data_IF_903110116866
#
_entry.id   IF_903110116866
#
_cell.length_a   1.000
_cell.length_b   1.000
_cell.length_c   1.000
_cell.angle_alpha   90.00
_cell.angle_beta   90.00
_cell.angle_gamma   90.00
#
_symmetry.space_group_name_H-M   'P 1'
#
loop_
_entity.id
_entity.type
_entity.pdbx_description
1 polymer ?
#
# COMPACT_ATOMS: atom_id res chain seq x y z
N UNK A 1 41.60 17.24 62.81
CA UNK A 1 41.12 18.40 62.33
C UNK A 1 40.26 17.35 60.40
N UNK A 2 39.62 17.17 60.07
CA UNK A 2 39.50 16.16 58.99
C UNK A 2 38.68 16.97 58.05
N UNK A 3 38.73 17.78 56.96
CA UNK A 3 38.02 18.46 56.15
C UNK A 3 37.54 17.24 55.23
N UNK A 4 36.59 16.96 54.86
CA UNK A 4 35.62 16.34 54.28
C UNK A 4 35.01 17.51 52.84
N UNK A 5 35.73 16.86 51.63
CA UNK A 5 35.69 17.43 49.99
C UNK A 5 34.00 17.01 49.72
N UNK A 6 33.72 17.56 49.67
CA UNK A 6 31.95 16.85 48.79
C UNK A 6 32.15 17.22 47.20
N UNK A 7 32.21 16.73 46.61
CA UNK A 7 32.24 16.70 45.13
C UNK A 7 30.68 16.83 44.75
N UNK A 8 30.32 17.26 44.37
CA UNK A 8 29.09 17.80 43.65
C UNK A 8 29.13 17.14 41.82
N UNK A 9 28.72 16.12 42.28
CA UNK A 9 28.28 15.43 40.30
C UNK A 9 27.41 16.04 39.34
N UNK A 10 27.50 16.90 38.49
CA UNK A 10 26.34 17.58 37.92
C UNK A 10 25.92 16.51 37.25
N UNK A 11 25.02 15.88 37.20
CA UNK A 11 24.57 15.09 36.00
C UNK A 11 23.86 16.02 34.80
N UNK A 12 24.86 15.83 34.06
CA UNK A 12 24.86 16.20 32.22
C UNK A 12 23.31 15.65 31.68
N UNK A 13 21.97 15.64 31.51
CA UNK A 13 21.25 15.60 30.72
C UNK A 13 21.03 15.75 29.43
N UNK A 14 22.13 14.90 28.58
CA UNK A 14 21.58 15.35 27.40
C UNK A 14 19.95 15.13 26.57
N UNK A 15 19.33 16.01 26.67
CA UNK A 15 18.09 16.04 26.04
C UNK A 15 18.74 15.53 24.45
N UNK A 16 18.25 14.46 23.87
CA UNK A 16 18.38 14.07 22.27
C UNK A 16 17.45 14.33 21.96
N UNK A 17 17.62 15.84 20.90
CA UNK A 17 16.92 16.32 20.39
C UNK A 17 16.32 15.13 19.06
N UNK A 18 15.17 14.70 19.57
CA UNK A 18 14.48 13.70 18.50
C UNK A 18 13.34 14.33 17.31
N UNK A 19 14.53 14.52 16.34
CA UNK A 19 14.15 14.84 15.18
C UNK A 19 12.84 14.37 14.91
N UNK A 20 11.58 15.25 14.55
CA UNK A 20 10.00 14.93 14.72
C UNK A 20 9.98 14.06 13.41
N UNK A 21 9.07 12.97 13.66
CA UNK A 21 9.04 12.28 12.74
C UNK A 21 8.13 12.55 11.64
N UNK A 22 8.09 12.10 10.29
CA UNK A 22 7.88 12.88 9.41
C UNK A 22 6.45 12.18 8.94
N UNK A 23 5.35 11.59 10.08
CA UNK A 23 3.78 11.25 9.85
C UNK A 23 2.78 12.79 10.07
N UNK A 24 2.41 12.76 9.71
CA UNK A 24 1.23 13.75 9.80
C UNK A 24 0.73 14.20 8.01
N UNK A 25 -0.21 15.04 8.05
CA UNK A 25 -0.81 15.93 6.87
C UNK A 25 -0.07 17.00 7.08
N UNK A 26 0.15 16.93 5.47
CA UNK A 26 1.28 17.88 5.26
C UNK A 26 0.75 18.97 4.49
N UNK A 27 0.13 20.44 4.04
CA UNK A 27 -0.10 21.22 2.89
C UNK A 27 0.99 22.12 2.91
N UNK A 28 0.87 22.69 1.56
CA UNK A 28 2.00 23.45 0.64
C UNK A 28 2.30 23.80 -0.51
N UNK A 29 3.10 24.06 -1.50
CA UNK A 29 3.29 24.32 -2.76
C UNK A 29 4.89 23.39 -3.60
N UNK A 30 4.31 23.17 -4.91
CA UNK A 30 5.43 22.49 -5.55
C UNK A 30 5.37 24.36 -6.12
N UNK A 31 6.67 24.48 -6.44
CA UNK A 31 7.14 25.51 -6.75
C UNK A 31 7.42 25.24 -8.57
N UNK A 32 6.74 25.32 -9.33
CA UNK A 32 7.07 25.78 -11.40
C UNK A 32 6.89 26.73 -11.47
N UNK A 33 8.21 27.02 -12.61
CA UNK A 33 8.43 28.20 -13.38
C UNK A 33 6.71 28.59 -13.98
N UNK A 34 6.33 29.41 -13.52
CA UNK A 34 5.10 30.22 -13.96
C UNK A 34 3.96 29.86 -13.53
N UNK A 35 3.72 28.36 -12.68
CA UNK A 35 2.81 28.04 -12.10
C UNK A 35 2.69 27.55 -10.65
N UNK A 36 2.85 28.19 -9.49
CA UNK A 36 2.54 27.39 -8.41
C UNK A 36 1.27 26.22 -8.44
N UNK A 37 1.71 24.88 -7.52
CA UNK A 37 0.79 23.77 -7.94
C UNK A 37 0.36 23.52 -6.28
N UNK A 38 -0.73 23.37 -5.80
CA UNK A 38 -0.97 23.43 -4.46
C UNK A 38 -1.03 21.88 -4.12
N UNK A 39 -0.39 21.21 -2.94
CA UNK A 39 -0.37 19.88 -2.97
C UNK A 39 -0.46 19.70 -1.28
N UNK A 40 -0.92 18.61 -1.18
CA UNK A 40 -1.28 17.87 0.07
C UNK A 40 -0.62 16.97 -0.03
N UNK A 41 0.41 16.46 1.38
CA UNK A 41 1.00 15.05 1.51
C UNK A 41 0.52 14.83 2.96
N UNK A 42 0.06 13.25 2.11
CA UNK A 42 -0.48 12.23 3.57
C UNK A 42 1.10 11.00 4.15
N UNK A 43 1.85 11.22 5.06
CA UNK A 43 2.61 10.21 5.56
C UNK A 43 2.01 9.28 7.25
N UNK A 44 1.97 8.56 7.05
CA UNK A 44 1.45 7.22 8.21
C UNK A 44 3.07 6.36 8.13
N UNK A 45 2.92 6.04 9.91
CA UNK A 45 4.06 4.80 9.89
C UNK A 45 2.86 3.82 10.01
N UNK A 46 2.82 2.79 9.04
CA UNK A 46 2.20 1.26 9.00
C UNK A 46 2.03 0.95 10.23
N UNK A 47 4.06 0.45 10.55
CA UNK A 47 4.25 -0.03 11.60
C UNK A 47 6.01 0.13 11.29
N UNK A 48 6.68 -0.21 12.37
CA UNK A 48 8.11 0.21 12.95
C UNK A 48 8.83 -0.09 11.91
N UNK A 49 9.41 1.27 10.72
CA UNK A 49 10.29 1.33 9.64
C UNK A 49 9.49 1.31 8.80
N UNK A 50 7.90 0.96 8.34
CA UNK A 50 7.27 0.97 7.52
C UNK A 50 6.27 2.14 7.23
N UNK A 51 6.22 2.53 5.94
CA UNK A 51 5.64 3.80 6.06
C UNK A 51 4.57 3.54 4.92
N UNK A 52 3.36 4.44 5.11
CA UNK A 52 2.60 4.52 3.65
C UNK A 52 2.23 5.81 3.70
N UNK A 53 1.69 6.31 2.43
CA UNK A 53 0.85 7.74 2.44
C UNK A 53 0.53 8.09 1.15
N UNK A 54 -0.15 9.32 1.00
CA UNK A 54 -0.65 9.69 -0.40
C UNK A 54 -0.47 11.25 -0.87
N UNK A 55 -0.66 11.31 -1.59
CA UNK A 55 -0.65 12.96 -2.81
C UNK A 55 -1.85 13.40 -2.91
N UNK A 56 -1.88 14.28 -2.78
CA UNK A 56 -3.37 15.15 -3.35
C UNK A 56 -2.82 16.42 -4.85
N UNK A 57 -3.23 16.42 -5.69
CA UNK A 57 -2.30 17.77 -6.70
C UNK A 57 -3.86 18.13 -7.42
N UNK A 58 -4.32 19.26 -6.67
CA UNK A 58 -6.01 19.45 -6.90
C UNK A 58 -5.87 19.61 -8.71
N UNK A 59 -5.05 20.95 -8.86
CA UNK A 59 -4.28 21.46 -10.16
C UNK A 59 -4.32 20.21 -11.21
N UNK A 60 -3.82 18.95 -11.23
CA UNK A 60 -3.71 18.03 -11.81
C UNK A 60 -4.80 17.11 -11.34
N UNK A 61 -6.09 17.40 -10.74
CA UNK A 61 -6.82 16.45 -10.85
C UNK A 61 -6.69 15.25 -9.89
N UNK A 62 -5.57 15.33 -9.19
CA UNK A 62 -5.15 13.84 -8.35
C UNK A 62 -5.72 13.95 -7.18
N UNK A 63 -6.64 12.79 -6.72
CA UNK A 63 -7.11 12.88 -5.35
C UNK A 63 -6.84 12.26 -4.30
N UNK A 64 -5.47 11.59 -4.36
CA UNK A 64 -4.81 10.84 -3.30
C UNK A 64 -4.08 9.77 -4.14
N UNK A 65 -3.25 10.00 -4.94
CA UNK A 65 -2.21 9.15 -5.33
C UNK A 65 -1.72 8.31 -4.12
N UNK A 66 -1.55 6.91 -4.41
CA UNK A 66 -0.15 6.24 -3.06
C UNK A 66 0.88 6.66 -3.43
N UNK A 67 1.93 7.08 -2.02
CA UNK A 67 3.53 7.12 -2.47
C UNK A 67 4.25 5.40 -2.35
N UNK A 68 4.76 5.82 -3.22
CA UNK A 68 5.69 4.32 -3.27
C UNK A 68 7.03 4.70 -3.38
N UNK A 69 8.35 3.46 -2.64
CA UNK A 69 9.46 3.88 -2.19
C UNK A 69 9.63 4.49 -1.35
N UNK A 70 8.70 4.73 -0.26
CA UNK A 70 8.77 5.48 1.10
C UNK A 70 9.77 4.88 1.96
N UNK A 71 11.19 6.53 1.62
CA UNK A 71 12.43 5.91 2.86
C UNK A 71 12.05 7.15 3.86
N UNK A 72 12.46 6.91 5.05
CA UNK A 72 12.65 8.19 5.86
C UNK A 72 13.93 7.68 6.71
N UNK A 73 14.98 9.34 6.74
CA UNK A 73 16.27 8.73 7.02
C UNK A 73 16.54 10.02 8.24
N UNK A 74 16.90 9.82 9.53
CA UNK A 74 16.62 11.09 10.10
C UNK A 74 15.27 12.38 10.04
N UNK A 75 15.85 13.14 9.52
CA UNK A 75 14.80 14.50 8.75
C UNK A 75 14.34 14.43 7.51
N UNK A 76 14.86 13.38 6.90
CA UNK A 76 15.11 13.03 5.43
C UNK A 76 13.75 12.32 4.84
N UNK A 77 12.75 12.80 4.06
CA UNK A 77 12.05 12.06 3.68
C UNK A 77 11.86 11.56 2.01
N UNK A 78 12.34 10.34 1.12
CA UNK A 78 11.68 10.40 -0.03
C UNK A 78 10.94 9.28 -0.62
N UNK A 79 10.11 9.82 -1.75
CA UNK A 79 9.48 8.75 -1.87
C UNK A 79 9.18 9.18 -3.41
N UNK A 80 8.13 8.39 -4.28
CA UNK A 80 8.01 8.50 -5.27
C UNK A 80 6.75 8.54 -5.66
N UNK A 81 6.04 8.80 -6.49
CA UNK A 81 4.53 9.18 -7.11
C UNK A 81 4.72 8.34 -8.52
N UNK A 82 3.71 7.89 -8.35
CA UNK A 82 3.69 6.49 -10.05
C UNK A 82 2.89 7.38 -11.20
N UNK A 83 1.99 6.57 -12.04
CA UNK A 83 1.19 7.20 -13.10
C UNK A 83 0.57 8.31 -12.71
N UNK A 84 0.02 8.40 -11.90
CA UNK A 84 -1.08 9.32 -11.43
C UNK A 84 0.03 10.88 -12.65
N UNK A 85 1.33 10.90 -12.12
CA UNK A 85 1.82 12.20 -12.52
C UNK A 85 2.47 12.54 -13.65
N UNK A 86 2.54 11.14 -14.66
CA UNK A 86 3.35 11.09 -15.69
C UNK A 86 2.89 9.77 -16.69
N UNK A 87 3.00 10.01 -17.95
CA UNK A 87 2.74 8.82 -18.90
C UNK A 87 3.83 7.99 -18.56
N UNK A 88 3.73 6.73 -19.35
CA UNK A 88 4.58 5.54 -18.98
C UNK A 88 6.09 5.88 -19.12
N UNK A 89 6.27 6.89 -19.93
CA UNK A 89 7.38 7.14 -21.06
C UNK A 89 8.83 8.00 -19.69
N UNK A 90 8.05 8.58 -19.11
CA UNK A 90 8.58 9.92 -18.23
C UNK A 90 9.08 9.32 -16.54
N UNK A 91 8.66 8.04 -15.93
CA UNK A 91 8.98 7.58 -15.29
C UNK A 91 8.24 7.97 -13.90
N UNK A 92 8.03 7.64 -12.61
CA UNK A 92 7.46 8.47 -11.30
C UNK A 92 8.48 9.81 -11.38
N UNK A 93 7.37 10.69 -10.57
CA UNK A 93 7.95 11.69 -9.88
C UNK A 93 8.11 11.45 -8.73
N UNK A 94 9.85 11.96 -8.23
CA UNK A 94 11.00 11.57 -7.38
C UNK A 94 10.68 12.91 -6.50
N UNK A 95 10.27 12.79 -4.84
CA UNK A 95 10.16 13.53 -3.96
C UNK A 95 11.55 13.48 -2.83
N UNK A 96 12.53 14.79 -2.71
CA UNK A 96 13.55 14.55 -1.76
C UNK A 96 13.10 15.68 -0.96
N UNK A 97 12.55 15.37 0.60
CA UNK A 97 12.31 16.18 1.34
C UNK A 97 12.80 16.34 2.59
N UNK A 98 13.26 17.16 3.58
CA UNK A 98 14.02 17.83 5.10
C UNK A 98 12.60 17.92 5.82
N UNK A 99 12.87 17.63 6.99
CA UNK A 99 12.29 18.42 8.02
C UNK A 99 13.26 19.51 8.48
N UNK A 100 12.71 21.09 8.61
CA UNK A 100 13.63 22.05 8.77
C UNK A 100 13.09 22.01 10.22
N UNK A 101 12.01 21.64 10.90
CA UNK A 101 11.49 21.61 12.26
C UNK A 101 10.18 20.88 12.59
N UNK A 102 9.42 20.71 13.17
CA UNK A 102 8.22 19.64 13.21
C UNK A 102 7.35 20.42 12.72
N UNK A 103 7.29 21.38 12.09
CA UNK A 103 6.25 21.72 11.50
C UNK A 103 6.13 22.24 9.92
N UNK A 104 7.50 22.21 9.59
CA UNK A 104 7.67 22.49 8.13
C UNK A 104 8.89 21.32 7.31
N UNK A 105 8.29 20.91 6.23
CA UNK A 105 9.56 20.54 6.16
C UNK A 105 9.91 20.78 4.11
N UNK A 106 10.81 21.27 3.72
CA UNK A 106 11.41 21.80 2.20
C UNK A 106 11.91 20.55 1.39
N UNK A 107 12.13 20.94 0.17
CA UNK A 107 12.92 20.10 -0.40
C UNK A 107 12.64 20.00 -2.15
N UNK A 108 12.56 19.06 -2.99
CA UNK A 108 12.65 18.90 -3.86
C UNK A 108 11.99 17.47 -5.16
N UNK A 109 11.31 18.07 -6.18
CA UNK A 109 10.37 16.93 -6.62
C UNK A 109 11.18 16.86 -8.13
N UNK A 110 11.25 15.62 -8.74
CA UNK A 110 12.40 15.48 -9.38
C UNK A 110 11.37 15.08 -11.20
N UNK A 111 11.28 15.78 -11.88
CA UNK A 111 10.09 14.82 -13.11
C UNK A 111 10.72 14.75 -14.12
N UNK A 112 11.06 14.37 -15.11
CA UNK A 112 11.09 14.65 -16.53
C UNK A 112 12.80 15.06 -16.54
N UNK A 113 13.76 15.01 -15.77
CA UNK A 113 14.55 16.08 -15.56
C UNK A 113 15.01 16.83 -15.25
N UNK A 114 13.63 17.71 -15.04
CA UNK A 114 12.98 19.01 -14.30
C UNK A 114 13.05 18.82 -12.92
N UNK A 115 13.46 20.08 -11.83
CA UNK A 115 13.44 20.19 -10.47
C UNK A 115 12.67 21.05 -9.87
N UNK A 116 11.78 20.96 -9.49
CA UNK A 116 10.55 21.97 -8.86
C UNK A 116 10.88 22.36 -7.23
N UNK A 117 11.04 22.81 -6.30
CA UNK A 117 11.06 23.20 -5.04
C UNK A 117 9.78 22.79 -4.48
N UNK A 118 9.69 22.21 -3.10
CA UNK A 118 8.34 21.92 -2.99
C UNK A 118 8.51 22.67 -1.38
N UNK A 119 7.26 23.45 -0.65
CA UNK A 119 7.65 23.50 1.08
C UNK A 119 6.12 23.45 0.88
N UNK A 120 6.06 22.61 2.41
CA UNK A 120 5.16 22.14 2.76
C UNK A 120 5.24 22.44 4.79
N UNK A 121 3.98 22.47 5.17
CA UNK A 121 3.42 22.71 6.52
C UNK A 121 3.05 21.64 7.31
N UNK A 122 3.07 21.22 8.25
CA UNK A 122 2.01 20.58 8.94
C UNK A 122 0.72 21.19 9.03
N UNK A 123 -0.59 20.32 8.87
CA UNK A 123 -1.86 20.52 9.41
C UNK A 123 -2.27 20.27 10.13
N UNK A 124 -2.00 18.77 10.13
CA UNK A 124 -2.64 17.61 11.15
C UNK A 124 -2.40 16.43 11.02
N UNK A 125 -2.90 15.49 11.92
CA UNK A 125 -2.67 13.60 11.65
C UNK A 125 -2.68 13.58 10.29
N UNK A 126 -2.08 12.63 9.32
CA UNK A 126 -2.36 11.79 8.71
C UNK A 126 -3.45 11.59 8.24
N UNK A 127 -4.27 11.55 6.97
CA UNK A 127 -5.27 11.20 6.83
C UNK A 127 -5.09 9.90 5.57
N UNK A 128 -4.23 8.71 5.94
CA UNK A 128 -4.01 7.68 5.07
C UNK A 128 -4.37 6.48 5.93
N UNK A 129 -5.02 5.69 5.58
CA UNK A 129 -5.58 3.72 6.12
C UNK A 129 -3.82 3.49 5.66
N UNK A 130 -3.92 3.09 6.94
CA UNK A 130 -2.63 1.84 6.71
C UNK A 130 -3.08 0.70 5.75
N UNK A 131 -2.18 0.37 4.59
CA UNK A 131 -2.90 -0.62 3.73
C UNK A 131 -2.93 -1.82 4.66
N UNK A 132 -4.01 -2.50 4.54
CA UNK A 132 -4.55 -3.77 4.51
C UNK A 132 -3.63 -4.71 4.41
N UNK A 133 -3.11 -5.73 5.31
CA UNK A 133 -2.19 -7.03 5.10
C UNK A 133 -3.47 -8.05 4.93
N UNK A 134 -2.64 -9.15 4.01
CA UNK A 134 -2.81 -10.12 4.16
C UNK A 134 -3.22 -10.82 5.87
N UNK A 135 -3.90 -11.67 5.45
CA UNK A 135 -4.09 -12.45 6.80
C UNK A 135 -3.96 -14.32 6.57
N UNK A 136 -3.66 -15.10 7.55
CA UNK A 136 -3.90 -16.46 7.38
C UNK A 136 -5.22 -16.63 7.08
N UNK A 137 -5.28 -17.54 5.98
CA UNK A 137 -6.68 -18.85 5.73
C UNK A 137 -6.23 -19.58 6.42
N UNK A 138 -8.10 -20.19 6.88
CA UNK A 138 -8.14 -21.45 7.61
C UNK A 138 -7.08 -22.77 6.95
N UNK A 139 -6.51 -23.62 7.45
CA UNK A 139 -6.25 -25.04 7.02
C UNK A 139 -6.33 -25.60 5.88
N UNK A 140 -8.11 -25.65 6.26
CA UNK A 140 -9.15 -26.32 5.24
C UNK A 140 -9.48 -25.35 3.52
N UNK A 141 -8.87 -24.19 4.10
CA UNK A 141 -9.19 -23.60 2.54
C UNK A 141 -7.64 -23.25 2.39
N UNK A 142 -6.41 -23.26 2.80
CA UNK A 142 -4.97 -23.32 2.47
C UNK A 142 -5.05 -24.13 1.35
N UNK A 143 -5.41 -24.72 0.29
CA UNK A 143 -5.06 -25.39 -1.02
C UNK A 143 -5.66 -24.81 -2.06
N UNK A 144 -5.69 -26.05 -3.35
CA UNK A 144 -6.18 -25.45 -4.17
C UNK A 144 -7.78 -25.30 -4.69
N UNK A 145 -7.99 -24.27 -5.70
CA UNK A 145 -9.57 -24.18 -5.50
C UNK A 145 -9.84 -23.92 -7.10
N UNK A 146 -11.15 -24.66 -7.86
CA UNK A 146 -10.97 -24.75 -9.17
C UNK A 146 -12.40 -24.25 -9.44
N UNK A 147 -12.61 -23.59 -10.57
CA UNK A 147 -13.70 -23.25 -11.12
C UNK A 147 -13.93 -22.98 -12.25
N UNK A 148 -15.65 -22.75 -13.17
CA UNK A 148 -15.50 -22.39 -14.06
C UNK A 148 -16.49 -21.49 -14.26
N UNK A 149 -16.58 -20.20 -15.02
CA UNK A 149 -17.33 -19.02 -15.59
C UNK A 149 -17.58 -18.44 -16.85
N UNK A 150 -18.28 -18.22 -17.01
CA UNK A 150 -18.59 -17.36 -18.46
C UNK A 150 -18.72 -16.02 -18.38
N UNK A 151 -17.68 -15.87 -19.46
CA UNK A 151 -17.25 -14.57 -20.16
C UNK A 151 -17.83 -13.64 -21.06
N UNK A 152 -18.97 -13.30 -21.10
CA UNK A 152 -19.72 -12.89 -22.57
C UNK A 152 -19.69 -14.20 -23.25
N UNK A 153 -20.77 -15.14 -23.04
CA UNK A 153 -20.77 -16.54 -23.58
C UNK A 153 -19.31 -17.40 -23.96
N UNK A 154 -18.11 -16.74 -23.52
CA UNK A 154 -16.95 -17.66 -23.36
C UNK A 154 -16.65 -17.89 -22.09
N UNK A 155 -16.92 -19.55 -22.33
CA UNK A 155 -16.63 -20.22 -20.62
C UNK A 155 -14.79 -20.24 -19.94
N UNK A 156 -14.34 -19.88 -19.20
CA UNK A 156 -13.24 -19.77 -18.78
C UNK A 156 -12.99 -20.59 -17.24
N UNK A 157 -12.03 -21.23 -17.15
CA UNK A 157 -11.48 -21.67 -16.01
C UNK A 157 -10.70 -20.54 -14.58
N UNK A 158 -11.23 -20.82 -13.94
CA UNK A 158 -10.44 -20.15 -12.94
C UNK A 158 -10.09 -21.26 -11.66
N UNK A 159 -8.46 -21.15 -11.37
CA UNK A 159 -7.40 -21.56 -10.32
C UNK A 159 -7.19 -20.74 -9.04
N UNK A 160 -7.43 -20.58 -7.91
CA UNK A 160 -6.81 -20.15 -7.26
C UNK A 160 -6.17 -20.85 -6.21
N UNK A 161 -4.75 -20.97 -5.87
CA UNK A 161 -4.41 -21.70 -4.69
C UNK A 161 -4.06 -20.91 -3.51
N UNK A 162 -4.02 -21.41 -2.59
CA UNK A 162 -3.93 -20.72 -1.06
C UNK A 162 -2.92 -21.13 -0.71
N UNK A 163 -2.02 -20.42 0.20
CA UNK A 163 -0.56 -21.05 1.14
C UNK A 163 -0.52 -20.19 2.04
N UNK A 164 -0.43 -20.52 3.59
CA UNK A 164 -0.28 -20.22 4.11
C UNK A 164 1.53 -19.90 4.36
N UNK A 165 2.36 -18.65 4.82
CA UNK A 165 3.50 -18.77 5.28
C UNK A 165 3.37 -18.72 6.49
N UNK A 166 4.93 -19.25 7.50
CA UNK A 166 5.39 -18.97 8.60
C UNK A 166 5.43 -17.55 9.25
N UNK A 167 5.27 -16.27 8.78
CA UNK A 167 4.85 -14.91 8.85
C UNK A 167 3.22 -14.83 9.36
N UNK A 168 2.45 -15.76 8.98
CA UNK A 168 0.66 -15.80 9.63
C UNK A 168 0.37 -14.87 8.47
N UNK A 169 0.84 -14.57 7.02
CA UNK A 169 0.19 -14.37 6.23
C UNK A 169 0.06 -15.50 4.64
N UNK A 170 -1.23 -15.06 4.54
CA UNK A 170 -1.33 -16.00 3.11
C UNK A 170 -0.85 -15.51 1.74
N UNK A 171 -0.78 -16.14 0.84
CA UNK A 171 -0.69 -15.69 -0.35
C UNK A 171 -1.35 -16.57 -1.75
N UNK A 172 -1.88 -16.18 -2.58
CA UNK A 172 -2.32 -16.75 -3.77
C UNK A 172 -1.93 -16.81 -5.13
N UNK A 173 -1.89 -18.03 -5.92
CA UNK A 173 -1.69 -18.03 -7.08
C UNK A 173 -3.26 -17.74 -7.90
N UNK A 174 -3.31 -16.66 -8.89
CA UNK A 174 -4.94 -16.50 -9.42
C UNK A 174 -4.69 -17.07 -10.88
N UNK A 175 -5.30 -17.81 -11.47
CA UNK A 175 -5.30 -18.22 -13.23
C UNK A 175 -6.15 -17.92 -13.67
N UNK A 176 -6.52 -18.11 -14.43
CA UNK A 176 -7.78 -17.55 -15.74
C UNK A 176 -7.37 -18.58 -16.80
N UNK A 177 -8.14 -19.13 -17.24
CA UNK A 177 -7.67 -20.01 -18.64
C UNK A 177 -8.42 -20.00 -19.46
N UNK A 178 -8.43 -19.17 -20.84
CA UNK A 178 -9.70 -19.41 -21.68
C UNK A 178 -8.61 -19.78 -23.03
N UNK A 179 -8.97 -18.48 -23.89
CA UNK A 179 -8.26 -18.59 -25.13
C UNK A 179 -6.70 -18.67 -24.65
N UNK A 180 -6.31 -17.65 -24.13
CA UNK A 180 -4.93 -17.26 -23.51
C UNK A 180 -5.06 -18.21 -22.04
N UNK A 181 -4.09 -17.98 -20.96
CA UNK A 181 -3.62 -18.36 -19.71
C UNK A 181 -3.43 -17.03 -19.29
N UNK A 182 -4.11 -16.56 -18.19
CA UNK A 182 -3.49 -15.35 -18.02
C UNK A 182 -2.97 -15.51 -16.34
N UNK A 183 -1.80 -15.55 -15.78
CA UNK A 183 -1.78 -15.48 -14.40
C UNK A 183 -1.62 -14.00 -13.43
N UNK A 184 -2.59 -13.62 -12.31
CA UNK A 184 -2.53 -12.97 -11.91
C UNK A 184 -2.11 -12.51 -11.00
N UNK A 185 -0.77 -11.42 -10.32
CA UNK A 185 -0.28 -11.17 -9.30
C UNK A 185 -1.13 -10.82 -7.93
N UNK A 186 -0.93 -11.67 -7.04
CA UNK A 186 -1.89 -11.09 -6.21
C UNK A 186 -1.02 -10.78 -5.01
N UNK A 187 -1.80 -9.21 -4.70
CA UNK A 187 -1.59 -8.24 -3.99
C UNK A 187 -1.83 -8.56 -2.37
N UNK A 188 -2.76 -9.30 -2.21
CA UNK A 188 -3.58 -9.15 -0.82
C UNK A 188 -4.75 -10.34 -0.74
N UNK A 189 -4.29 -11.26 0.35
CA UNK A 189 -5.49 -12.47 0.22
C UNK A 189 -6.01 -11.71 2.09
N UNK A 190 -7.22 -12.34 2.03
CA UNK A 190 -8.02 -11.76 3.65
C UNK A 190 -8.83 -12.40 3.68
N UNK A 191 -9.01 -13.61 5.24
CA UNK A 191 -10.35 -14.30 5.27
C UNK A 191 -10.53 -13.36 6.44
N UNK A 192 -11.85 -13.57 6.77
CA UNK A 192 -12.83 -12.98 8.02
C UNK A 192 -13.82 -14.00 8.05
N UNK A 193 -13.71 -14.74 8.85
CA UNK A 193 -15.07 -15.55 9.29
C UNK A 193 -14.87 -16.36 7.84
N UNK A 194 -16.00 -16.60 7.30
CA UNK A 194 -16.48 -17.55 6.38
C UNK A 194 -16.19 -16.40 4.71
N UNK A 195 -15.53 -15.33 4.76
CA UNK A 195 -15.72 -14.68 4.02
C UNK A 195 -14.20 -14.17 3.33
N UNK A 196 -14.12 -14.73 2.23
CA UNK A 196 -12.89 -14.63 1.53
C UNK A 196 -12.75 -13.55 0.30
N UNK A 197 -11.31 -12.91 0.36
CA UNK A 197 -11.15 -11.70 -0.50
C UNK A 197 -10.05 -11.85 -0.93
N UNK A 198 -9.46 -11.41 -2.58
CA UNK A 198 -8.40 -12.03 -3.11
C UNK A 198 -8.02 -10.90 -3.98
N UNK A 199 -6.90 -10.23 -4.11
CA UNK A 199 -7.02 -8.66 -4.45
C UNK A 199 -5.93 -8.97 -5.49
N UNK A 200 -5.51 -8.78 -7.01
CA UNK A 200 -4.63 -8.28 -7.84
C UNK A 200 -4.59 -6.99 -8.16
N UNK A 201 -4.11 -5.79 -7.60
CA UNK A 201 -4.06 -4.21 -6.99
C UNK A 201 -3.78 -4.08 -8.84
N UNK A 202 -2.29 -4.70 -9.32
CA UNK A 202 -1.46 -4.33 -10.53
C UNK A 202 -2.82 -4.31 -11.89
N UNK A 203 -3.81 -5.51 -11.67
CA UNK A 203 -4.46 -5.80 -12.92
C UNK A 203 -6.15 -5.31 -12.76
N UNK A 204 -6.24 -4.87 -11.33
CA UNK A 204 -7.56 -4.38 -10.92
C UNK A 204 -8.44 -5.83 -10.87
N UNK A 205 -8.04 -7.16 -10.68
CA UNK A 205 -8.73 -8.33 -10.44
C UNK A 205 -9.51 -8.60 -9.00
N UNK A 206 -10.35 -8.71 -8.49
CA UNK A 206 -10.97 -8.99 -7.47
C UNK A 206 -11.73 -10.45 -7.59
N UNK A 207 -11.90 -11.54 -6.79
CA UNK A 207 -12.21 -12.31 -6.20
C UNK A 207 -12.92 -11.87 -4.59
N UNK A 208 -14.37 -12.15 -4.63
CA UNK A 208 -14.65 -12.31 -3.33
C UNK A 208 -15.95 -13.05 -2.90
N UNK A 209 -15.60 -14.27 -2.11
CA UNK A 209 -16.40 -15.30 -1.81
C UNK A 209 -16.72 -15.52 -0.20
N UNK A 210 -17.54 -16.72 -0.43
CA UNK A 210 -18.50 -16.99 1.15
C UNK A 210 -17.75 -18.28 0.77
N UNK A 211 -16.74 -18.75 2.29
CA UNK A 211 -16.35 -20.34 2.21
C UNK A 211 -17.67 -20.99 2.68
N UNK A 212 -17.94 -22.37 1.96
CA UNK A 212 -19.12 -23.68 2.52
C UNK A 212 -18.07 -24.96 2.86
N UNK A 213 -17.31 -24.35 4.18
CA UNK A 213 -16.41 -25.75 4.18
C UNK A 213 -16.44 -26.80 4.20
N UNK A 214 -17.68 -27.24 4.57
CA UNK A 214 -18.93 -28.88 4.72
C UNK A 214 -19.24 -29.47 3.44
N UNK A 215 -19.53 -27.82 2.37
CA UNK A 215 -19.79 -28.49 1.03
C UNK A 215 -18.62 -28.40 0.20
N UNK A 216 -17.32 -28.41 0.70
CA UNK A 216 -16.08 -27.87 -0.07
C UNK A 216 -16.17 -27.31 -1.42
N UNK A 217 -17.30 -26.15 -0.68
CA UNK A 217 -17.14 -25.02 -1.58
C UNK A 217 -16.69 -23.33 -1.66
N UNK A 218 -16.46 -22.81 -2.58
CA UNK A 218 -16.62 -21.48 -2.51
C UNK A 218 -17.27 -20.42 -3.30
N UNK A 219 -18.22 -20.08 -2.75
CA UNK A 219 -19.10 -19.29 -3.73
C UNK A 219 -19.56 -17.74 -3.97
N UNK A 220 -18.76 -17.16 -5.01
CA UNK A 220 -18.63 -15.65 -5.19
C UNK A 220 -18.65 -15.08 -6.46
N UNK A 221 -17.89 -13.71 -5.98
CA UNK A 221 -17.55 -12.70 -7.32
C UNK A 221 -16.37 -12.87 -8.18
N UNK A 222 -15.94 -12.56 -9.33
CA UNK A 222 -14.83 -12.24 -9.68
C UNK A 222 -14.58 -11.45 -10.37
N UNK A 223 -14.38 -9.64 -10.27
CA UNK A 223 -14.54 -8.84 -10.86
C UNK A 223 -12.85 -8.91 -11.76
N UNK A 224 -13.81 -8.35 -13.08
CA UNK A 224 -12.63 -8.21 -13.76
C UNK A 224 -12.67 -6.77 -14.01
N UNK A 225 -11.97 -5.63 -13.69
CA UNK A 225 -12.33 -4.18 -14.45
C UNK A 225 -13.55 -3.76 -13.89
N UNK A 226 -14.64 -3.81 -14.54
CA UNK A 226 -16.15 -3.19 -14.63
C UNK A 226 -16.78 -4.41 -14.69
N UNK A 227 -16.64 -5.95 -14.95
CA UNK A 227 -17.39 -7.20 -15.31
C UNK A 227 -17.44 -7.47 -14.04
N UNK A 228 -18.30 -8.04 -13.40
CA UNK A 228 -18.28 -9.19 -12.45
C UNK A 228 -18.95 -10.28 -12.92
N UNK A 229 -18.85 -11.07 -12.31
CA UNK A 229 -19.21 -12.65 -12.56
C UNK A 229 -19.33 -13.55 -11.73
N UNK A 230 -20.27 -14.16 -11.82
CA UNK A 230 -20.46 -15.27 -10.70
C UNK A 230 -19.36 -16.46 -10.37
N UNK A 231 -18.97 -17.10 -9.49
CA UNK A 231 -18.31 -18.51 -9.72
C UNK A 231 -18.44 -19.04 -8.22
N UNK A 232 -18.31 -20.43 -8.79
CA UNK A 232 -18.24 -21.82 -7.82
C UNK A 232 -17.11 -22.40 -7.81
N UNK A 233 -16.39 -22.36 -6.75
CA UNK A 233 -15.06 -22.72 -6.53
C UNK A 233 -15.26 -24.07 -5.87
N UNK A 234 -14.53 -25.28 -6.31
CA UNK A 234 -14.58 -26.49 -5.60
C UNK A 234 -13.05 -26.99 -5.16
N UNK A 235 -12.90 -27.93 -4.36
CA UNK A 235 -11.76 -28.05 -3.81
C UNK A 235 -10.86 -29.17 -5.28
N UNK A 236 -9.38 -29.04 -5.58
CA UNK A 236 -8.98 -29.39 -6.54
C UNK A 236 -8.90 -30.93 -5.95
N UNK A 237 -9.01 -32.30 -6.60
CA UNK A 237 -9.22 -33.46 -6.44
C UNK A 237 -10.56 -34.29 -5.41
N UNK A 238 -11.91 -33.14 -5.43
CA UNK A 238 -12.53 -33.74 -4.87
C UNK A 238 -13.29 -34.25 -5.90
N UNK A 239 -13.92 -35.67 -6.10
CA UNK A 239 -14.52 -36.54 -6.93
C UNK A 239 -16.03 -36.07 -7.17
N UNK A 240 -16.47 -35.42 -8.22
CA UNK A 240 -17.70 -34.94 -8.77
C UNK A 240 -18.83 -36.31 -8.41
#
# INVERSE_FOLDING_TARGET
MRRATIGALLLITAFACRAAAPDGRWEGVIHIPGSDQPVTVDLAQASPGVWTGSIILPGLGIKGAPLSNIAVAGTGVSFDVGRALTDAKAGPARFAIQSVNADTMTGDMQLAGNVANVKLARVGSAQVESPVKSTAVGADIAREWNGEFDLGGYPRQMTIKLENHANAAATATFVIVGKRTNDFPVDLVIQEGDSLRIESGTTQVVFEGRVFAQAGEIKGTVSLGSLEVPVVLRRAGGKS
#
